data_IF_847181796420
#
_entry.id   IF_847181796420
#
_cell.length_a   1.000
_cell.length_b   1.000
_cell.length_c   1.000
_cell.angle_alpha   90.00
_cell.angle_beta   90.00
_cell.angle_gamma   90.00
#
_symmetry.space_group_name_H-M   'P 1'
#
loop_
_entity.id
_entity.type
_entity.pdbx_description
1 polymer ?
#
# COMPACT_ATOMS: atom_id res chain seq x y z
N UNK A 1 -8.25 20.74 0.35
CA UNK A 1 -8.51 19.28 0.04
C UNK A 1 -8.03 19.23 -1.45
N UNK A 2 -6.77 18.48 -1.12
CA UNK A 2 -6.59 17.86 -3.13
C UNK A 2 -7.99 17.26 -3.82
N UNK A 3 -8.35 17.55 -4.76
CA UNK A 3 -9.75 16.80 -5.25
C UNK A 3 -8.55 15.50 -5.77
N UNK A 4 -9.05 14.22 -5.80
CA UNK A 4 -8.51 12.92 -6.59
C UNK A 4 -9.77 12.81 -7.55
N UNK A 5 -9.54 13.24 -8.73
CA UNK A 5 -9.61 13.21 -10.37
C UNK A 5 -9.64 11.90 -10.67
N UNK A 6 -10.46 11.51 -11.43
CA UNK A 6 -10.44 10.15 -12.72
C UNK A 6 -9.75 8.74 -11.88
N UNK A 7 -9.22 7.99 -12.57
CA UNK A 7 -8.58 6.61 -12.09
C UNK A 7 -9.64 5.58 -11.37
N UNK A 8 -11.14 5.92 -11.62
CA UNK A 8 -12.16 4.99 -11.16
C UNK A 8 -11.92 3.01 -11.76
N UNK A 9 -11.54 2.96 -12.99
CA UNK A 9 -10.57 2.05 -13.60
C UNK A 9 -9.52 1.36 -13.09
N UNK A 10 -8.74 2.45 -12.60
CA UNK A 10 -7.87 1.22 -12.09
C UNK A 10 -8.29 0.99 -10.35
N UNK A 11 -8.56 1.86 -9.99
CA UNK A 11 -9.17 1.51 -8.54
C UNK A 11 -10.14 -0.07 -8.35
N UNK A 12 -11.14 0.77 -9.36
CA UNK A 12 -12.05 -0.86 -9.23
C UNK A 12 -10.69 -2.07 -9.81
N UNK A 13 -10.30 -1.97 -10.56
CA UNK A 13 -9.15 -3.23 -10.49
C UNK A 13 -7.89 -4.04 -9.38
N UNK A 14 -7.67 -2.87 -8.90
CA UNK A 14 -7.17 -3.09 -7.94
C UNK A 14 -7.89 -3.74 -6.47
N UNK A 15 -9.37 -3.34 -6.42
CA UNK A 15 -10.87 -3.66 -5.73
C UNK A 15 -11.23 -5.57 -6.26
N UNK A 16 -11.19 -6.00 -7.53
CA UNK A 16 -11.43 -6.85 -8.06
C UNK A 16 -10.13 -7.92 -7.36
N UNK A 17 -9.14 -7.42 -7.70
CA UNK A 17 -7.74 -8.47 -7.32
C UNK A 17 -7.86 -8.75 -5.73
N UNK A 18 -8.05 -7.53 -5.27
CA UNK A 18 -8.01 -7.79 -3.22
C UNK A 18 -9.20 -8.21 -3.41
N UNK A 19 -10.41 -8.77 -3.73
CA UNK A 19 -11.34 -9.53 -3.63
C UNK A 19 -11.19 -11.20 -4.11
N UNK A 20 -10.22 -10.63 -4.82
CA UNK A 20 -10.10 -12.16 -5.41
C UNK A 20 -9.45 -13.67 -4.30
N UNK A 21 -10.53 -14.61 -5.11
CA UNK A 21 -10.00 -15.93 -3.49
C UNK A 21 -8.41 -16.72 -3.51
N UNK A 22 -7.73 -16.08 -5.27
CA UNK A 22 -6.42 -16.19 -5.27
C UNK A 22 -5.23 -15.10 -5.04
N UNK A 23 -4.01 -15.90 -4.65
CA UNK A 23 -2.85 -14.81 -4.23
C UNK A 23 -2.80 -14.11 -5.67
N UNK A 24 -2.58 -12.93 -5.59
CA UNK A 24 -2.70 -11.53 -6.71
C UNK A 24 -1.52 -11.13 -6.64
N UNK A 25 -0.49 -10.66 -7.86
CA UNK A 25 0.66 -10.01 -7.97
C UNK A 25 0.25 -8.45 -8.37
N UNK A 26 0.47 -7.02 -8.41
CA UNK A 26 -0.44 -6.35 -9.19
C UNK A 26 1.33 -5.62 -8.86
N UNK A 27 1.30 -5.44 -10.42
CA UNK A 27 2.40 -4.04 -10.57
C UNK A 27 1.59 -2.70 -11.86
N UNK A 28 2.00 -1.63 -10.37
CA UNK A 28 1.63 -0.35 -10.77
C UNK A 28 2.84 0.49 -11.31
N UNK A 29 2.38 0.29 -12.26
CA UNK A 29 4.15 1.06 -13.74
C UNK A 29 3.18 2.79 -14.08
N UNK A 30 4.54 2.94 -14.30
CA UNK A 30 3.86 4.61 -15.58
C UNK A 30 5.01 5.63 -14.95
N UNK A 31 4.63 7.11 -15.65
CA UNK A 31 6.37 8.09 -15.64
C UNK A 31 5.92 8.46 -14.13
N UNK A 32 7.10 9.25 -13.96
CA UNK A 32 7.21 9.74 -12.51
C UNK A 32 6.17 10.75 -12.73
N UNK A 33 5.21 11.47 -11.27
CA UNK A 33 4.36 12.08 -10.73
C UNK A 33 3.22 11.97 -11.79
N UNK A 34 2.82 10.78 -12.00
CA UNK A 34 1.46 10.42 -12.24
C UNK A 34 0.61 10.32 -11.58
N UNK A 35 0.61 10.05 -10.77
CA UNK A 35 -0.42 9.62 -9.18
C UNK A 35 -0.49 8.42 -8.69
N UNK A 36 0.56 7.78 -8.95
CA UNK A 36 0.78 6.17 -8.51
C UNK A 36 0.34 6.30 -7.39
N UNK A 37 1.49 6.80 -6.58
CA UNK A 37 1.24 6.63 -5.11
C UNK A 37 0.12 7.35 -4.50
N UNK A 38 -0.40 8.18 -4.85
CA UNK A 38 -1.43 8.59 -4.31
C UNK A 38 -2.86 7.60 -5.14
N UNK A 39 -2.84 6.61 -6.22
CA UNK A 39 -3.77 5.70 -6.09
C UNK A 39 -3.47 4.83 -4.79
N UNK A 40 -2.52 4.29 -4.49
CA UNK A 40 -2.05 3.52 -3.61
C UNK A 40 -2.68 3.95 -2.18
N UNK A 41 -2.24 5.16 -1.73
CA UNK A 41 -2.91 5.59 -1.03
C UNK A 41 -4.55 5.75 -0.84
N UNK A 42 -4.91 5.97 -2.12
CA UNK A 42 -6.65 6.02 -2.22
C UNK A 42 -7.20 4.51 -2.01
N UNK A 43 -6.66 3.77 -2.86
CA UNK A 43 -7.27 2.22 -2.75
C UNK A 43 -6.93 1.87 -1.02
N UNK A 44 -5.87 2.10 -0.19
CA UNK A 44 -5.77 1.84 1.19
C UNK A 44 -6.55 2.21 2.20
N UNK A 45 -7.17 3.76 1.81
CA UNK A 45 -8.13 3.93 2.66
C UNK A 45 -9.92 3.45 2.83
N UNK A 46 -9.86 2.20 1.72
CA UNK A 46 -10.93 1.49 1.94
C UNK A 46 -10.71 -0.16 1.61
N UNK A 47 -9.91 -0.26 1.44
CA UNK A 47 -9.13 -1.81 2.33
C UNK A 47 -8.24 -1.37 3.58
N UNK A 48 -8.25 -3.60 3.71
CA UNK A 48 -7.00 -3.01 5.38
C UNK A 48 -5.82 -3.72 4.50
N UNK A 49 -4.56 -3.06 5.11
CA UNK A 49 -3.67 -3.15 4.33
C UNK A 49 -2.05 -2.55 4.89
N UNK A 50 -0.82 -3.08 4.52
CA UNK A 50 0.24 -2.27 5.24
C UNK A 50 0.77 -1.85 4.03
N UNK A 51 1.07 -0.38 3.95
CA UNK A 51 1.84 0.17 3.06
C UNK A 51 3.18 0.32 3.93
N UNK A 52 4.30 -0.23 2.31
CA UNK A 52 5.22 -0.33 2.65
C UNK A 52 6.36 0.72 1.97
N UNK A 53 6.43 1.87 2.07
CA UNK A 53 7.74 3.01 1.08
C UNK A 53 8.65 2.81 1.28
N UNK A 54 9.56 2.14 0.19
CA UNK A 54 10.57 2.41 0.12
C UNK A 54 11.72 3.04 0.33
N UNK A 55 12.28 3.39 1.27
CA UNK A 55 12.71 4.80 1.51
C UNK A 55 14.52 4.81 1.44
N UNK A 56 15.45 5.63 1.00
CA UNK A 56 16.57 5.31 0.91
C UNK A 56 17.09 5.21 2.22
N UNK A 57 16.75 4.36 2.66
CA UNK A 57 17.33 4.47 4.50
C UNK A 57 18.36 3.10 4.62
N UNK A 58 19.07 2.93 5.51
CA UNK A 58 19.72 1.80 5.99
C UNK A 58 18.42 0.10 6.25
N UNK A 59 19.06 -0.96 5.61
CA UNK A 59 18.30 -1.89 6.37
C UNK A 59 17.69 -2.53 7.34
N UNK A 60 18.37 -2.41 8.12
CA UNK A 60 18.37 -2.09 9.53
C UNK A 60 17.28 -1.15 10.43
N UNK A 61 17.08 -0.02 9.65
CA UNK A 61 15.92 1.21 9.79
C UNK A 61 14.95 0.72 9.21
N UNK A 62 14.92 0.49 8.24
CA UNK A 62 13.50 -0.55 7.15
C UNK A 62 12.51 -1.82 7.52
N UNK A 63 13.61 -2.71 8.21
CA UNK A 63 13.32 -3.47 9.11
C UNK A 63 12.84 -3.15 10.46
N UNK A 64 13.19 -2.49 11.26
CA UNK A 64 12.63 -1.67 12.34
C UNK A 64 11.10 -1.34 11.97
N UNK A 65 11.35 0.06 10.92
CA UNK A 65 9.92 0.38 10.79
C UNK A 65 8.92 -0.94 10.40
N UNK A 66 9.10 -1.57 9.89
CA UNK A 66 8.14 -2.66 9.14
C UNK A 66 7.55 -3.82 10.25
N UNK A 67 8.37 -3.95 11.04
CA UNK A 67 8.68 -4.70 12.32
C UNK A 67 7.39 -4.21 13.36
N UNK A 68 7.19 -2.80 13.43
CA UNK A 68 7.10 -1.62 14.18
C UNK A 68 5.35 -1.69 13.24
N UNK A 69 5.47 -1.29 11.98
CA UNK A 69 4.19 -1.32 11.35
C UNK A 69 3.09 -2.82 11.77
N UNK A 70 4.11 -3.77 11.29
CA UNK A 70 3.32 -5.40 11.02
C UNK A 70 3.09 -5.79 12.99
N UNK A 71 3.68 -5.37 13.88
CA UNK A 71 3.18 -5.24 15.29
C UNK A 71 1.53 -4.00 15.51
N UNK A 72 1.75 -3.39 14.90
CA UNK A 72 0.66 -2.46 15.57
C UNK A 72 -0.49 -2.98 14.26
N UNK A 73 -0.63 -3.57 13.10
CA UNK A 73 -1.28 -3.80 12.24
C UNK A 73 -2.01 -5.14 13.06
N UNK A 74 -1.06 -6.10 13.34
CA UNK A 74 -1.49 -7.38 13.73
C UNK A 74 -1.48 -7.26 15.21
N UNK A 75 -1.75 -6.46 15.70
CA UNK A 75 -1.73 -6.26 17.81
C UNK A 75 -0.73 -7.15 18.36
N UNK A 76 0.12 -7.66 17.92
CA UNK A 76 1.11 -8.79 17.97
C UNK A 76 2.25 -8.51 19.37
N UNK A 77 1.86 -8.92 20.10
CA UNK A 77 3.25 -8.52 21.86
C UNK A 77 4.41 -9.10 21.29
N UNK A 78 4.63 -10.45 20.33
CA UNK A 78 5.75 -10.76 20.07
C UNK A 78 6.48 -9.90 19.18
N UNK A 79 5.87 -9.00 18.33
CA UNK A 79 6.82 -8.43 17.08
C UNK A 79 7.51 -6.27 18.41
N UNK A 80 6.79 -6.69 19.45
CA UNK A 80 6.84 -5.08 20.36
C UNK A 80 8.94 -5.20 20.99
#
# INVERSE_FOLDING_TARGET
>A
MSVFLNRGRELSHLHERYRSDGAEFVVLYGRRRVGKSELIDQFLRTVTGIHLVAREESKHLQLRRFSADLSAYFKDPFLQ
#
